data_IF_540012394635
#
_entry.id   IF_540012394635
#
_cell.length_a   1.000
_cell.length_b   1.000
_cell.length_c   1.000
_cell.angle_alpha   90.00
_cell.angle_beta   90.00
_cell.angle_gamma   90.00
#
_symmetry.space_group_name_H-M   'P 1'
#
loop_
_entity.id
_entity.type
_entity.pdbx_description
1 polymer ?
#
# COMPACT_ATOMS: atom_id res chain seq x y z
N UNK A 1 -18.36 -11.25 -0.84
CA UNK A 1 -17.24 -10.99 0.36
C UNK A 1 -16.74 -9.60 0.06
N UNK A 2 -17.30 -8.97 1.51
CA UNK A 2 -17.17 -7.50 1.81
C UNK A 2 -15.45 -7.42 1.80
N UNK A 3 -15.19 -6.30 1.90
CA UNK A 3 -13.42 -5.71 1.77
C UNK A 3 -13.47 -5.71 3.21
N UNK A 4 -13.94 -5.97 4.30
CA UNK A 4 -13.66 -6.20 5.61
C UNK A 4 -13.36 -7.42 6.19
N UNK A 5 -13.52 -8.77 5.29
CA UNK A 5 -13.01 -10.01 5.22
C UNK A 5 -11.64 -9.90 4.46
N UNK A 6 -11.19 -9.23 4.02
CA UNK A 6 -9.45 -8.85 3.35
C UNK A 6 -8.66 -9.00 4.29
N UNK A 7 -7.88 -9.30 4.78
CA UNK A 7 -6.67 -9.24 5.44
C UNK A 7 -5.34 -8.65 4.90
N UNK A 8 -5.22 -7.72 5.11
CA UNK A 8 -3.41 -6.77 4.23
C UNK A 8 -2.56 -6.83 4.84
N UNK A 9 -1.36 -7.83 4.84
CA UNK A 9 -0.08 -8.33 4.95
C UNK A 9 1.05 -7.05 4.70
N UNK A 10 2.38 -6.48 5.30
CA UNK A 10 2.99 -5.98 4.63
C UNK A 10 4.16 -6.89 5.47
N UNK A 11 5.02 -7.36 4.27
CA UNK A 11 5.88 -8.52 4.54
C UNK A 11 5.82 -9.38 5.66
N UNK A 12 4.24 -9.94 5.28
CA UNK A 12 3.73 -10.67 6.30
C UNK A 12 3.23 -10.18 7.67
N UNK A 13 3.36 -9.00 8.26
CA UNK A 13 3.28 -8.43 9.24
C UNK A 13 1.46 -8.17 8.94
N UNK A 14 0.89 -7.95 10.06
CA UNK A 14 -1.29 -7.87 9.79
C UNK A 14 -0.62 -6.42 9.65
N UNK A 15 -1.69 -5.46 8.50
CA UNK A 15 -1.80 -4.02 8.95
C UNK A 15 -3.41 -4.05 9.38
N UNK A 16 -3.11 -3.09 10.64
CA UNK A 16 -4.64 -3.13 11.49
C UNK A 16 -4.84 -1.55 11.46
N UNK A 17 -4.75 -0.75 10.70
CA UNK A 17 -5.07 1.05 10.50
C UNK A 17 -6.60 1.30 10.38
N UNK A 18 -6.94 0.29 9.70
CA UNK A 18 -8.59 0.59 9.71
C UNK A 18 -9.21 0.66 10.78
N UNK A 19 -8.88 -0.37 11.86
CA UNK A 19 -9.63 -0.58 12.92
C UNK A 19 -9.45 0.95 13.80
N UNK A 20 -8.51 1.63 13.42
CA UNK A 20 -8.30 3.58 14.62
C UNK A 20 -10.12 4.06 13.96
N UNK A 21 -10.67 3.72 12.56
CA UNK A 21 -11.65 4.43 12.15
C UNK A 21 -13.12 3.48 12.57
N UNK A 22 -14.49 4.49 13.38
CA UNK A 22 -14.65 3.49 13.42
C UNK A 22 -16.08 3.10 12.50
N UNK A 23 -16.50 1.33 12.91
CA UNK A 23 -17.41 0.62 11.92
C UNK A 23 -18.91 1.48 12.60
N UNK A 24 -19.27 1.98 11.38
CA UNK A 24 -20.74 2.22 11.26
C UNK A 24 -21.72 1.50 11.57
N UNK A 25 -22.92 1.49 11.64
CA UNK A 25 -24.19 0.35 11.87
C UNK A 25 -24.36 0.05 10.66
N UNK A 26 -24.05 0.40 9.54
CA UNK A 26 -24.78 -0.08 8.47
C UNK A 26 -23.23 -0.52 7.70
N UNK A 27 -22.38 -0.79 8.41
CA UNK A 27 -21.01 -1.33 7.75
C UNK A 27 -20.09 -0.55 7.38
N UNK A 28 -20.28 0.53 7.19
CA UNK A 28 -19.74 1.36 6.18
C UNK A 28 -18.41 1.97 7.40
N UNK A 29 -17.28 2.34 6.64
CA UNK A 29 -16.00 3.17 7.01
C UNK A 29 -15.21 3.72 7.06
N UNK A 30 -15.28 4.99 7.03
CA UNK A 30 -14.65 6.26 6.48
C UNK A 30 -13.18 5.62 6.19
N UNK A 31 -12.46 4.89 6.04
CA UNK A 31 -10.87 4.43 5.69
C UNK A 31 -10.78 4.08 4.03
N UNK A 32 -9.22 4.52 3.99
CA UNK A 32 -8.94 4.27 2.13
C UNK A 32 -8.77 2.69 2.32
N UNK A 33 -9.29 1.54 2.80
CA UNK A 33 -8.60 0.43 2.91
C UNK A 33 -6.94 0.68 3.63
N UNK A 34 -6.34 -0.51 3.71
CA UNK A 34 -4.88 -0.76 4.16
C UNK A 34 -3.69 -1.11 2.90
N UNK A 35 -4.41 -1.05 1.58
CA UNK A 35 -3.71 -1.05 0.47
C UNK A 35 -2.62 -0.27 -0.18
N UNK A 36 -2.79 0.76 0.47
CA UNK A 36 -2.43 1.64 0.10
C UNK A 36 -1.00 2.49 0.59
N UNK A 37 -0.85 1.74 1.59
CA UNK A 37 0.63 1.86 2.93
C UNK A 37 2.20 1.77 2.09
N UNK A 38 2.11 1.07 1.15
CA UNK A 38 3.47 0.79 0.31
C UNK A 38 3.07 1.12 -1.10
N UNK A 39 3.96 2.42 -1.31
CA UNK A 39 4.09 2.38 -2.71
C UNK A 39 4.85 1.38 -3.75
N UNK A 40 3.52 1.87 -5.29
CA UNK A 40 3.61 0.59 -6.19
C UNK A 40 5.41 -0.17 -6.54
N UNK A 41 5.90 1.05 -6.25
CA UNK A 41 7.37 0.95 -6.93
C UNK A 41 8.45 0.21 -6.18
N UNK A 42 7.58 0.19 -5.14
CA UNK A 42 8.63 -0.45 -3.54
C UNK A 42 7.96 -1.77 -3.26
N UNK A 43 7.05 -2.11 -4.07
CA UNK A 43 6.51 -3.47 -4.28
C UNK A 43 7.56 -4.65 -4.67
N UNK A 44 7.78 -5.78 -4.64
CA UNK A 44 8.65 -6.77 -5.41
C UNK A 44 7.38 -7.50 -6.35
N UNK A 45 6.39 -8.32 -5.20
CA UNK A 45 5.34 -9.17 -5.70
C UNK A 45 4.39 -8.93 -4.80
N UNK A 46 2.92 -9.31 -4.75
CA UNK A 46 1.71 -9.40 -4.05
C UNK A 46 1.44 -11.00 -4.63
N UNK A 47 1.13 -11.44 -3.08
CA UNK A 47 0.80 -13.27 -2.67
C UNK A 47 -0.74 -12.36 -2.53
N UNK A 48 -1.84 -12.93 -3.62
CA UNK A 48 -3.41 -13.09 -3.09
C UNK A 48 -3.47 -14.25 -3.03
N UNK A 49 -4.36 -14.98 -1.92
CA UNK A 49 -4.84 -15.55 -1.19
C UNK A 49 -6.12 -16.01 -0.98
N UNK A 50 -6.96 -16.82 -1.27
CA UNK A 50 -8.02 -17.02 -1.83
C UNK A 50 -8.66 -17.98 -0.95
N UNK A 51 -9.40 -18.21 -0.09
CA UNK A 51 -10.93 -19.31 0.51
C UNK A 51 -9.87 -19.79 1.62
N UNK A 52 -9.90 -21.37 1.05
CA UNK A 52 -9.48 -21.87 2.79
C UNK A 52 -8.18 -21.77 3.03
N UNK A 53 -7.13 -21.78 1.95
CA UNK A 53 -5.52 -21.62 2.16
C UNK A 53 -5.64 -19.72 2.90
N UNK A 54 -6.41 -19.29 2.96
CA UNK A 54 -6.12 -17.65 3.54
C UNK A 54 -6.57 -17.83 5.33
N UNK A 55 -7.30 -19.01 5.59
CA UNK A 55 -7.44 -19.21 7.13
C UNK A 55 -6.37 -19.43 7.70
N UNK A 56 -5.37 -19.99 7.50
CA UNK A 56 -3.92 -20.43 8.04
C UNK A 56 -3.26 -19.05 8.48
N UNK A 57 -3.73 -17.80 7.93
CA UNK A 57 -3.04 -16.44 8.76
C UNK A 57 -4.60 -15.55 9.78
N UNK A 58 -5.00 -16.70 9.83
CA UNK A 58 -5.80 -16.16 11.27
C UNK A 58 -6.93 -15.33 11.63
N UNK A 59 -6.77 -14.13 12.05
CA UNK A 59 -7.90 -13.49 12.41
C UNK A 59 -8.30 -12.55 11.26
N UNK A 60 -9.07 -12.09 10.42
CA UNK A 60 -9.76 -11.03 9.68
C UNK A 60 -9.28 -11.87 7.87
N UNK A 61 -8.60 -13.04 7.68
CA UNK A 61 -8.68 -14.12 6.91
C UNK A 61 -9.60 -14.80 6.26
N UNK A 62 -10.71 -14.61 6.73
CA UNK A 62 -11.82 -15.26 6.18
C UNK A 62 -12.14 -15.31 4.47
N UNK A 63 -12.44 -14.16 4.03
CA UNK A 63 -12.13 -13.62 2.75
C UNK A 63 -11.26 -14.05 1.84
N UNK A 64 -9.67 -13.84 2.37
CA UNK A 64 -8.72 -13.75 1.95
C UNK A 64 -7.77 -13.02 2.33
N UNK A 65 -6.43 -13.47 1.63
CA UNK A 65 -4.95 -12.61 2.47
C UNK A 65 -4.38 -11.84 1.04
N UNK A 66 -4.31 -10.64 1.47
CA UNK A 66 -3.52 -9.85 0.50
C UNK A 66 -1.70 -9.66 1.15
N UNK A 67 -1.38 -10.42 0.80
CA UNK A 67 0.49 -9.93 1.13
C UNK A 67 1.43 -9.08 0.41
N UNK A 68 1.15 -7.63 0.36
CA UNK A 68 2.05 -6.81 0.19
C UNK A 68 3.96 -7.05 0.34
N UNK A 69 4.60 -7.73 -0.67
CA UNK A 69 6.21 -8.10 0.06
C UNK A 69 7.30 -7.06 -0.96
N UNK A 70 7.84 -6.28 0.14
CA UNK A 70 8.54 -4.92 -0.59
C UNK A 70 10.16 -5.53 -1.11
N UNK A 71 10.25 -4.77 -1.97
CA UNK A 71 11.89 -4.89 -2.55
C UNK A 71 12.74 -5.20 -1.42
N UNK A 72 13.80 -6.21 -1.70
CA UNK A 72 15.04 -7.01 -0.48
C UNK A 72 15.81 -5.56 -0.68
N UNK A 73 16.56 -6.01 0.20
CA UNK A 73 18.08 -5.48 -0.11
C UNK A 73 19.17 -6.08 -0.56
N UNK A 74 19.98 -5.74 -1.60
CA UNK A 74 20.99 -6.13 -2.17
C UNK A 74 22.19 -5.29 -1.60
N UNK A 75 23.33 -6.55 -2.20
CA UNK A 75 24.54 -6.06 -1.72
C UNK A 75 24.92 -4.89 -2.75
N UNK A 76 24.54 -4.33 -3.58
CA UNK A 76 24.80 -3.17 -4.45
C UNK A 76 24.12 -2.01 -4.70
N UNK A 77 24.82 -0.87 -4.78
CA UNK A 77 23.76 0.34 -4.60
C UNK A 77 22.95 0.48 -6.11
N UNK A 78 21.73 0.25 -5.41
CA UNK A 78 20.55 0.60 -6.25
C UNK A 78 19.18 2.28 -6.00
N UNK A 79 19.32 2.90 -7.03
CA UNK A 79 18.65 4.19 -6.46
C UNK A 79 17.46 4.30 -7.75
N UNK A 80 16.16 4.65 -7.04
CA UNK A 80 15.29 5.02 -7.86
C UNK A 80 14.23 6.60 -7.25
N UNK A 81 14.51 7.45 -9.03
CA UNK A 81 13.36 8.24 -8.65
C UNK A 81 12.49 8.05 -9.77
N UNK A 82 11.23 8.39 -8.85
CA UNK A 82 9.78 7.92 -10.20
C UNK A 82 9.15 9.03 -9.95
N UNK A 83 8.71 9.64 -11.08
CA UNK A 83 7.00 11.07 -10.86
C UNK A 83 6.40 10.43 -11.87
N UNK A 84 4.97 10.45 -11.51
CA UNK A 84 4.29 9.98 -11.88
C UNK A 84 2.95 11.79 -11.76
N UNK A 85 2.16 11.62 -12.99
CA UNK A 85 1.27 13.04 -13.06
C UNK A 85 0.11 11.89 -14.22
N UNK A 86 -0.73 12.80 -13.85
CA UNK A 86 -2.60 12.26 -14.75
C UNK A 86 -2.76 12.88 -15.35
N UNK A 87 -3.49 13.14 -16.34
CA UNK A 87 -4.21 14.52 -17.13
C UNK A 87 -5.84 13.76 -17.25
N UNK A 88 -6.62 14.56 -16.35
CA UNK A 88 -8.05 14.17 -16.38
C UNK A 88 -8.71 14.97 -17.51
N UNK A 89 -9.43 14.03 -18.58
CA UNK A 89 -9.93 15.66 -19.66
C UNK A 89 -10.82 16.09 -19.16
N UNK A 90 -11.50 15.87 -17.95
CA UNK A 90 -12.52 16.95 -17.35
C UNK A 90 -12.29 17.17 -16.06
N UNK A 91 -12.67 18.83 -15.94
CA UNK A 91 -12.10 19.58 -15.16
C UNK A 91 -12.33 19.51 -13.24
N UNK A 92 -13.74 18.29 -13.41
CA UNK A 92 -14.24 17.17 -12.21
C UNK A 92 -13.69 17.00 -11.56
N UNK A 93 -12.31 16.06 -12.44
CA UNK A 93 -11.54 14.59 -11.96
C UNK A 93 -10.64 15.26 -11.34
N UNK A 94 -9.60 15.22 -10.11
CA UNK A 94 -8.66 15.08 -9.62
C UNK A 94 -7.52 14.52 -10.16
N UNK A 95 -6.74 16.41 -10.60
CA UNK A 95 -4.86 15.37 -10.99
C UNK A 95 -4.65 14.65 -10.01
N UNK A 96 -3.50 13.93 -10.24
CA UNK A 96 -2.55 12.98 -8.88
C UNK A 96 -1.31 13.52 -9.45
N UNK A 97 -0.70 14.28 -8.60
CA UNK A 97 0.75 14.24 -8.63
C UNK A 97 1.73 13.20 -7.86
N UNK A 98 2.20 11.92 -8.27
CA UNK A 98 2.94 11.45 -7.28
C UNK A 98 4.42 11.39 -7.49
N UNK A 99 5.94 11.30 -6.35
CA UNK A 99 6.99 11.25 -6.58
C UNK A 99 7.52 10.28 -5.47
N UNK A 100 8.31 9.65 -6.18
CA UNK A 100 8.76 8.65 -5.14
C UNK A 100 10.10 8.42 -5.56
N UNK A 101 10.97 8.15 -4.31
CA UNK A 101 12.80 7.77 -4.26
C UNK A 101 12.48 6.74 -3.69
N UNK A 102 13.96 5.64 -3.56
CA UNK A 102 14.09 4.82 -3.26
C UNK A 102 16.01 4.36 -2.86
N UNK A 103 16.21 4.38 -1.98
CA UNK A 103 17.59 3.80 -2.01
C UNK A 103 18.20 2.81 -1.50
N UNK A 104 18.84 2.01 -1.89
CA UNK A 104 19.11 0.58 -1.35
C UNK A 104 20.80 0.43 -1.71
N UNK A 105 21.23 -0.27 -0.38
CA UNK A 105 22.71 -0.43 -0.50
C UNK A 105 23.22 -1.33 0.90
N UNK A 106 24.68 -1.51 0.55
CA UNK A 106 25.51 -1.67 1.51
C UNK A 106 25.54 -1.09 2.69
N UNK A 107 25.37 -0.76 3.85
CA UNK A 107 26.28 0.17 4.37
C UNK A 107 27.43 -0.76 5.53
N UNK A 108 27.56 -1.79 5.46
CA UNK A 108 29.07 -3.01 5.34
C UNK A 108 28.91 -4.33 4.64
N UNK A 109 29.79 -5.29 5.10
CA UNK A 109 29.82 -6.45 4.50
C UNK A 109 28.76 -7.51 4.77
N UNK A 110 28.16 -6.51 6.08
CA UNK A 110 27.09 -7.75 6.36
C UNK A 110 26.17 -6.80 6.51
N UNK A 111 25.71 -5.85 6.38
CA UNK A 111 24.70 -5.02 6.52
C UNK A 111 23.95 -4.02 5.69
N UNK A 112 23.12 -4.19 5.29
CA UNK A 112 22.30 -3.35 3.79
C UNK A 112 21.19 -2.67 4.25
N UNK A 113 20.46 -1.85 3.96
CA UNK A 113 19.42 -0.40 4.45
C UNK A 113 18.94 -0.36 3.17
N UNK A 114 17.17 -0.22 3.48
CA UNK A 114 16.55 -0.29 1.99
C UNK A 114 15.85 1.13 2.78
N UNK A 115 16.08 2.06 2.25
CA UNK A 115 15.19 3.32 2.19
C UNK A 115 14.36 3.88 1.22
N UNK A 116 12.89 4.33 1.50
CA UNK A 116 11.97 4.76 0.59
C UNK A 116 11.31 6.00 1.07
N UNK A 117 10.71 6.94 0.51
CA UNK A 117 9.71 7.49 0.59
C UNK A 117 8.65 8.01 -0.72
N UNK A 118 7.93 7.90 -0.12
CA UNK A 118 6.84 8.71 -1.58
C UNK A 118 6.09 10.18 -0.80
N UNK A 119 5.63 10.87 -1.94
CA UNK A 119 4.81 11.75 -2.17
C UNK A 119 3.66 11.78 -2.74
N UNK A 120 2.49 11.88 -2.49
CA UNK A 120 1.70 11.93 -3.23
C UNK A 120 0.47 12.52 -3.08
N UNK A 121 0.05 13.63 -4.37
CA UNK A 121 -0.65 14.77 -4.02
C UNK A 121 -1.64 14.27 -5.22
N UNK A 122 -2.81 14.69 -4.47
CA UNK A 122 -4.18 14.53 -5.42
C UNK A 122 -5.01 16.03 -4.81
N UNK A 123 -4.89 17.07 -5.22
CA UNK A 123 -6.07 18.14 -4.79
C UNK A 123 -7.06 17.57 -5.22
N UNK A 124 -7.84 17.64 -4.19
CA UNK A 124 -9.06 17.38 -3.68
C UNK A 124 -9.52 18.89 -3.98
N UNK A 125 -10.73 19.08 -5.13
CA UNK A 125 -11.74 20.27 -5.28
C UNK A 125 -12.88 20.05 -4.72
N UNK A 126 -12.81 19.92 -3.54
CA UNK A 126 -14.33 19.84 -3.47
C UNK A 126 -14.45 21.58 -3.20
N UNK A 127 -14.94 21.96 -4.30
CA UNK A 127 -15.99 22.96 -4.27
C UNK A 127 -17.25 23.33 -5.61
N UNK A 128 -18.25 23.03 -5.37
CA UNK A 128 -19.40 23.54 -6.32
C UNK A 128 -20.42 22.77 -7.04
N UNK A 129 -21.55 22.46 -6.47
CA UNK A 129 -22.77 22.36 -6.47
C UNK A 129 -23.51 22.41 -4.93
#
# INVERSE_FOLDING_TARGET
MGPENTLVLVDGKPVTSRNSVRYGWRGDRDSRGDTSWVPAEMIDHIDVIRGPAAARYGNGAMGGVVNIVTKPTTPEWHGSWNTYMNAPQHRKEGATKRTNFSLNGPLSDSVSFNLWGNLSKTPGRCAGY
#
